data_IF_471516646411
#
_entry.id   IF_471516646411
#
_cell.length_a   1.000
_cell.length_b   1.000
_cell.length_c   1.000
_cell.angle_alpha   90.00
_cell.angle_beta   90.00
_cell.angle_gamma   90.00
#
_symmetry.space_group_name_H-M   'P 1'
#
loop_
_entity.id
_entity.type
_entity.pdbx_description
1 polymer ?
#
# COMPACT_ATOMS: atom_id res chain seq x y z
N UNK A 1 1.18 -14.14 -10.51
CA UNK A 1 1.47 -12.91 -10.51
C UNK A 1 0.97 -11.76 -10.99
N UNK A 2 1.15 -12.20 -12.71
CA UNK A 2 0.46 -10.91 -13.38
C UNK A 2 -1.08 -10.99 -13.63
N UNK A 3 -1.67 -12.07 -13.23
CA UNK A 3 -3.05 -12.28 -13.64
C UNK A 3 -3.83 -10.92 -12.66
N UNK A 4 -2.92 -11.03 -11.65
CA UNK A 4 -3.55 -10.18 -10.14
C UNK A 4 -3.53 -8.89 -10.37
N UNK A 5 -2.69 -8.16 -11.02
CA UNK A 5 -1.79 -7.28 -11.43
C UNK A 5 -2.98 -6.82 -12.58
N UNK A 6 -2.82 -7.65 -13.62
CA UNK A 6 -3.94 -7.07 -14.73
C UNK A 6 -5.58 -6.73 -13.91
N UNK A 7 -6.18 -8.11 -13.13
CA UNK A 7 -7.42 -7.37 -12.79
C UNK A 7 -7.29 -5.99 -11.80
N UNK A 8 -6.48 -5.87 -10.83
CA UNK A 8 -6.17 -4.61 -10.22
C UNK A 8 -6.32 -3.40 -10.72
N UNK A 9 -5.49 -3.72 -12.03
CA UNK A 9 -5.56 -2.30 -13.22
C UNK A 9 -6.71 -2.04 -13.70
N UNK A 10 -7.88 -2.77 -14.35
CA UNK A 10 -8.78 -2.92 -14.78
C UNK A 10 -9.99 -2.35 -13.53
N UNK A 11 -9.81 -2.75 -12.37
CA UNK A 11 -10.36 -2.48 -11.47
C UNK A 11 -10.31 -0.86 -10.93
N UNK A 12 -9.23 -0.41 -10.83
CA UNK A 12 -8.47 1.39 -10.94
C UNK A 12 -9.34 2.08 -12.07
N UNK A 13 -9.16 1.46 -13.24
CA UNK A 13 -9.45 1.62 -14.23
C UNK A 13 -11.30 2.09 -14.40
N UNK A 14 -12.04 1.11 -14.08
CA UNK A 14 -13.50 1.03 -13.85
C UNK A 14 -13.62 2.49 -12.95
N UNK A 15 -12.50 2.22 -12.00
CA UNK A 15 -13.15 2.95 -10.78
C UNK A 15 -12.94 4.45 -11.21
N UNK A 16 -11.81 5.20 -11.77
CA UNK A 16 -12.05 6.31 -12.30
C UNK A 16 -12.80 6.75 -13.64
N UNK A 17 -12.62 5.85 -14.29
CA UNK A 17 -13.87 5.74 -15.47
C UNK A 17 -15.78 6.28 -14.93
N UNK A 18 -16.10 5.40 -13.79
CA UNK A 18 -17.36 5.41 -13.33
C UNK A 18 -17.94 7.10 -13.08
N UNK A 19 -19.03 7.70 -13.45
CA UNK A 19 -19.40 8.68 -12.95
C UNK A 19 -19.82 9.12 -11.84
N UNK A 20 -19.76 8.34 -11.02
CA UNK A 20 -20.46 8.91 -9.30
C UNK A 20 -18.90 8.80 -8.68
N UNK A 21 -17.84 8.61 -9.03
CA UNK A 21 -16.59 8.05 -8.35
C UNK A 21 -16.22 9.80 -7.96
N UNK A 22 -15.89 10.21 -7.16
CA UNK A 22 -15.52 11.49 -5.99
C UNK A 22 -14.54 12.26 -6.85
N UNK A 23 -13.94 13.10 -6.41
CA UNK A 23 -12.81 13.77 -7.16
C UNK A 23 -11.82 13.17 -6.34
N UNK A 24 -11.63 12.92 -5.16
CA UNK A 24 -10.87 12.36 -4.17
C UNK A 24 -10.55 11.23 -4.46
N UNK A 25 -12.01 10.22 -4.37
CA UNK A 25 -11.68 8.86 -4.95
C UNK A 25 -10.36 8.39 -6.24
N UNK A 26 -10.85 9.64 -7.06
CA UNK A 26 -10.69 9.50 -8.34
C UNK A 26 -9.08 9.87 -9.03
N UNK A 27 -9.02 10.61 -7.31
CA UNK A 27 -7.41 11.15 -7.72
C UNK A 27 -6.46 9.81 -6.81
N UNK A 28 -6.64 9.24 -5.63
CA UNK A 28 -6.48 8.24 -4.72
C UNK A 28 -6.47 7.37 -6.08
N UNK A 29 -7.27 6.73 -6.95
CA UNK A 29 -7.67 5.76 -7.48
C UNK A 29 -6.22 5.88 -8.81
N UNK A 30 -5.63 6.85 -8.86
CA UNK A 30 -5.13 7.10 -10.61
C UNK A 30 -3.42 7.15 -9.44
N UNK A 31 -3.49 7.47 -8.11
CA UNK A 31 -2.08 7.37 -7.94
C UNK A 31 -1.72 5.82 -7.62
N UNK A 32 -2.88 4.84 -6.97
CA UNK A 32 -2.59 3.62 -6.97
C UNK A 32 -2.12 2.45 -8.49
N UNK A 33 -3.23 3.41 -9.70
CA UNK A 33 -3.00 2.71 -11.31
C UNK A 33 -1.18 2.66 -11.11
N UNK A 34 -0.83 4.41 -10.80
CA UNK A 34 0.16 4.80 -10.97
C UNK A 34 1.41 3.97 -10.61
N UNK A 35 1.09 3.22 -9.35
CA UNK A 35 2.25 2.95 -8.70
C UNK A 35 2.31 1.48 -9.20
N UNK A 36 1.44 1.13 -9.39
CA UNK A 36 0.77 -0.84 -10.52
C UNK A 36 1.57 -0.84 -11.51
N UNK A 37 1.59 0.63 -12.21
CA UNK A 37 1.94 -0.03 -13.99
C UNK A 37 3.53 0.72 -13.42
N UNK A 38 4.15 1.53 -12.26
CA UNK A 38 5.48 1.78 -12.45
C UNK A 38 5.94 0.13 -11.74
N UNK A 39 5.48 -0.44 -10.99
CA UNK A 39 5.43 -1.67 -10.53
C UNK A 39 6.38 -2.76 -11.31
N UNK A 40 5.52 -2.41 -12.49
CA UNK A 40 4.98 -3.84 -13.70
C UNK A 40 5.99 -3.28 -15.20
N UNK A 41 6.47 -2.19 -14.95
CA UNK A 41 7.31 -1.83 -16.10
C UNK A 41 8.45 -1.70 -16.00
N UNK A 42 9.55 -2.77 -15.99
CA UNK A 42 10.66 -2.52 -15.88
C UNK A 42 11.39 -2.13 -15.07
N UNK A 43 13.15 -2.70 -14.73
CA UNK A 43 14.29 -2.64 -13.95
C UNK A 43 13.94 -1.15 -13.84
N UNK A 44 15.16 -0.92 -12.65
CA UNK A 44 15.50 0.26 -11.86
C UNK A 44 16.18 1.04 -12.98
N UNK A 45 15.87 2.17 -13.37
CA UNK A 45 16.89 2.75 -14.38
C UNK A 45 17.80 3.61 -13.68
N UNK A 46 19.24 2.87 -14.12
CA UNK A 46 19.84 3.25 -13.07
C UNK A 46 20.52 4.92 -13.26
N UNK A 47 19.98 5.97 -13.08
CA UNK A 47 20.60 7.27 -13.65
C UNK A 47 19.72 7.64 -14.65
N UNK A 48 18.50 7.95 -13.94
CA UNK A 48 17.53 9.11 -14.61
C UNK A 48 17.36 10.19 -14.19
N UNK A 49 18.02 11.27 -14.13
CA UNK A 49 17.81 12.61 -14.00
C UNK A 49 16.71 12.95 -14.66
N UNK A 50 15.73 12.29 -14.20
CA UNK A 50 13.99 12.63 -14.62
C UNK A 50 13.66 13.77 -14.13
N UNK A 51 14.32 15.31 -14.25
CA UNK A 51 14.04 16.29 -14.02
C UNK A 51 12.65 16.49 -15.13
N UNK A 52 11.40 16.15 -14.89
CA UNK A 52 10.53 16.70 -15.58
C UNK A 52 9.14 15.57 -15.85
N UNK A 53 8.30 16.72 -15.65
CA UNK A 53 6.80 15.67 -15.78
C UNK A 53 5.88 15.10 -14.58
N UNK A 54 6.59 14.30 -14.00
CA UNK A 54 6.53 13.78 -12.69
C UNK A 54 6.40 14.74 -11.78
N UNK A 55 7.35 16.00 -11.41
CA UNK A 55 7.15 17.16 -10.64
C UNK A 55 6.11 17.81 -10.47
N UNK A 56 4.69 17.46 -11.19
CA UNK A 56 3.51 18.48 -10.84
C UNK A 56 2.79 17.33 -9.78
N UNK A 57 3.37 16.14 -9.67
CA UNK A 57 2.16 15.29 -8.38
C UNK A 57 1.79 15.41 -7.24
N UNK A 58 0.57 15.82 -6.79
CA UNK A 58 0.22 16.38 -5.64
C UNK A 58 1.57 14.97 -4.39
N UNK A 59 1.85 15.93 -3.67
CA UNK A 59 3.01 14.87 -2.81
C UNK A 59 4.02 15.72 -2.63
N UNK A 60 5.19 16.21 -3.46
CA UNK A 60 6.10 17.06 -3.83
C UNK A 60 6.87 17.71 -2.44
N UNK A 61 5.74 18.56 -2.27
CA UNK A 61 5.77 20.17 -0.91
C UNK A 61 4.72 19.32 -0.08
N UNK A 62 4.13 18.29 0.03
CA UNK A 62 3.37 17.64 1.06
C UNK A 62 4.44 17.24 2.32
N UNK A 63 3.79 17.98 3.39
CA UNK A 63 4.36 18.05 4.96
C UNK A 63 3.81 16.49 4.63
N UNK A 64 4.69 16.06 5.98
CA UNK A 64 4.59 14.59 6.63
C UNK A 64 3.09 13.80 6.66
N UNK A 65 2.72 14.86 7.39
CA UNK A 65 1.21 14.55 7.81
C UNK A 65 0.26 14.27 6.38
N UNK A 66 0.56 15.20 5.54
CA UNK A 66 -0.44 15.48 4.38
C UNK A 66 -0.08 13.95 3.53
N UNK A 67 1.33 13.23 3.43
CA UNK A 67 1.51 11.70 3.01
C UNK A 67 1.34 10.85 3.53
N UNK A 68 1.06 11.28 5.26
CA UNK A 68 0.32 10.26 6.42
C UNK A 68 -1.25 9.96 6.15
N UNK A 69 -1.94 11.69 5.86
CA UNK A 69 -3.16 11.41 5.06
C UNK A 69 -3.25 10.40 4.27
N UNK A 70 -2.53 10.79 3.15
CA UNK A 70 -2.41 10.52 1.72
C UNK A 70 -2.17 8.87 1.30
N UNK A 71 -1.77 8.13 2.64
CA UNK A 71 -1.62 6.49 2.86
C UNK A 71 -2.51 6.35 3.45
N UNK A 72 -3.29 6.90 4.39
CA UNK A 72 -4.51 6.54 4.64
C UNK A 72 -5.76 6.19 3.69
N UNK A 73 -5.78 7.56 2.99
CA UNK A 73 -6.76 7.11 2.00
C UNK A 73 -6.37 6.28 1.11
N UNK A 74 -5.41 5.89 0.87
CA UNK A 74 -4.99 4.88 -0.05
C UNK A 74 -5.12 3.18 0.66
N UNK A 75 -4.94 3.70 2.34
CA UNK A 75 -5.33 2.02 2.50
C UNK A 75 -6.96 2.04 2.51
N UNK A 76 -7.58 2.98 2.67
CA UNK A 76 -9.14 3.00 2.95
C UNK A 76 -9.67 2.80 1.65
N UNK A 77 -9.25 3.28 0.10
CA UNK A 77 -9.54 2.90 -1.02
C UNK A 77 -9.51 1.54 -1.03
N UNK A 78 -8.14 0.68 -0.85
CA UNK A 78 -7.38 -0.37 -1.39
C UNK A 78 -8.30 -1.59 -0.38
N UNK A 79 -9.27 -1.43 0.64
CA UNK A 79 -9.86 -2.05 1.66
C UNK A 79 -11.22 -2.02 1.22
N UNK A 80 -11.72 -0.65 0.45
CA UNK A 80 -13.12 -1.02 -0.03
C UNK A 80 -13.09 -1.37 -1.73
N UNK A 81 -11.84 -1.30 -2.30
CA UNK A 81 -12.41 -1.74 -3.38
C UNK A 81 -11.99 -3.11 -4.01
N UNK A 82 -10.76 -3.85 -3.06
CA UNK A 82 -10.44 -4.72 -3.44
C UNK A 82 -10.52 -6.12 -2.01
N UNK A 83 -11.68 -5.54 -0.83
CA UNK A 83 -12.30 -6.40 -0.15
C UNK A 83 -12.90 -7.84 -0.63
N UNK A 84 -12.76 -9.22 0.00
CA UNK A 84 -13.01 -10.20 -0.51
C UNK A 84 -14.42 -10.78 -1.23
N UNK A 85 -14.30 -10.28 -2.31
CA UNK A 85 -16.08 -9.97 -3.15
C UNK A 85 -16.18 -12.20 -2.82
N UNK A 86 -17.09 -12.51 -2.70
CA UNK A 86 -17.45 -13.75 -3.31
C UNK A 86 -17.34 -13.78 -4.73
N UNK A 87 -16.19 -14.55 -5.19
CA UNK A 87 -15.75 -15.39 -6.43
C UNK A 87 -16.75 -16.01 -6.86
N UNK A 88 -17.51 -15.50 -8.03
CA UNK A 88 -18.14 -15.86 -9.13
C UNK A 88 -17.47 -17.09 -9.52
N UNK A 89 -18.07 -18.75 -9.69
CA UNK A 89 -17.09 -19.82 -10.40
C UNK A 89 -17.16 -19.61 -11.84
N UNK A 90 -15.57 -19.48 -11.66
CA UNK A 90 -14.69 -19.56 -12.95
C UNK A 90 -14.06 -17.72 -12.88
N UNK A 91 -14.83 -17.23 -11.96
CA UNK A 91 -13.75 -15.99 -11.77
C UNK A 91 -12.51 -16.05 -10.98
N UNK A 92 -11.12 -15.67 -11.41
CA UNK A 92 -9.92 -15.29 -10.87
C UNK A 92 -10.27 -14.25 -9.67
N UNK A 93 -9.89 -15.09 -8.69
CA UNK A 93 -9.57 -14.94 -7.69
C UNK A 93 -8.89 -13.70 -7.62
N UNK A 94 -8.60 -12.29 -7.06
CA UNK A 94 -7.96 -10.76 -6.92
C UNK A 94 -7.66 -11.26 -5.60
N UNK A 95 -6.08 -11.94 -5.19
CA UNK A 95 -5.71 -11.57 -3.77
C UNK A 95 -5.04 -10.19 -3.89
N UNK A 96 -5.12 -9.68 -2.73
CA UNK A 96 -4.77 -8.29 -2.58
C UNK A 96 -4.43 -8.52 -0.75
N UNK A 97 -2.84 -8.20 -0.57
CA UNK A 97 -3.01 -8.24 1.21
C UNK A 97 -3.97 -7.55 1.93
N UNK A 98 -3.86 -6.21 1.78
CA UNK A 98 -4.86 -5.39 2.39
C UNK A 98 -6.01 -5.31 2.16
N UNK A 99 -6.51 -5.84 1.01
CA UNK A 99 -7.89 -6.15 0.45
C UNK A 99 -9.01 -7.40 1.42
N UNK A 100 -7.70 -8.50 1.54
CA UNK A 100 -7.47 -9.98 1.96
C UNK A 100 -7.80 -10.29 3.16
N UNK A 101 -7.04 -8.73 4.05
CA UNK A 101 -6.90 -8.75 5.83
C UNK A 101 -8.34 -8.76 6.27
N UNK A 102 -7.88 -9.17 7.59
CA UNK A 102 -9.40 -9.43 8.19
C UNK A 102 -10.27 -8.18 8.32
N UNK A 103 -11.31 -8.63 8.85
CA UNK A 103 -12.16 -7.09 9.00
C UNK A 103 -11.55 -6.31 10.11
N UNK A 104 -11.54 -6.58 11.22
CA UNK A 104 -11.31 -6.69 12.48
C UNK A 104 -9.91 -5.94 12.46
N UNK A 105 -8.77 -6.34 11.35
CA UNK A 105 -7.69 -5.34 11.22
C UNK A 105 -8.22 -3.53 11.28
N UNK A 106 -7.21 -3.05 12.14
CA UNK A 106 -7.59 -1.52 11.96
C UNK A 106 -6.17 -0.81 11.86
N UNK A 107 -6.07 -0.46 11.00
CA UNK A 107 -4.38 0.87 10.49
C UNK A 107 -4.75 2.22 10.88
N UNK A 108 -3.46 2.16 12.16
CA UNK A 108 -3.41 3.40 12.47
C UNK A 108 -1.92 4.38 11.50
N UNK A 109 -2.16 5.16 10.76
CA UNK A 109 -0.99 5.42 10.57
C UNK A 109 -0.14 7.10 10.90
N UNK A 110 0.77 6.97 11.41
CA UNK A 110 0.79 8.49 12.27
C UNK A 110 2.34 8.85 12.11
N UNK A 111 2.69 10.48 12.25
CA UNK A 111 3.80 10.90 12.60
C UNK A 111 4.47 11.01 13.79
N UNK A 112 5.10 9.98 14.78
CA UNK A 112 5.41 10.02 15.86
C UNK A 112 6.85 11.05 16.51
N UNK A 113 7.26 11.05 15.46
CA UNK A 113 8.55 12.33 15.51
C UNK A 113 8.94 12.75 14.00
N UNK A 114 10.12 13.61 14.15
CA UNK A 114 10.18 14.62 13.04
C UNK A 114 11.20 13.43 12.03
N UNK A 115 10.39 13.48 10.69
CA UNK A 115 11.09 12.68 9.48
C UNK A 115 10.56 11.28 9.49
N UNK A 116 9.33 10.84 10.34
CA UNK A 116 9.05 9.68 10.74
C UNK A 116 7.58 9.23 10.46
N UNK A 117 7.05 8.07 9.44
CA UNK A 117 5.88 7.50 9.31
C UNK A 117 5.40 6.22 9.67
N UNK A 118 4.91 5.66 10.66
CA UNK A 118 4.13 4.98 11.14
C UNK A 118 3.27 4.22 10.57
N UNK A 119 3.03 3.23 10.27
CA UNK A 119 1.72 2.35 10.15
C UNK A 119 2.10 1.34 10.98
N UNK A 120 0.76 1.42 11.77
CA UNK A 120 0.34 0.69 12.77
C UNK A 120 -0.56 -0.82 12.64
N UNK A 121 -0.51 -1.67 12.59
CA UNK A 121 -2.00 -2.76 12.66
C UNK A 121 -2.39 -3.50 14.04
N UNK A 122 -3.34 -2.88 14.19
CA UNK A 122 -4.03 -3.02 15.37
C UNK A 122 -4.80 -4.27 14.61
N UNK A 123 -5.31 -4.82 15.97
CA UNK A 123 -6.32 -5.98 16.41
C UNK A 123 -6.01 -7.33 15.24
N UNK A 124 -4.70 -7.85 14.95
CA UNK A 124 -4.68 -8.87 14.08
C UNK A 124 -5.48 -10.07 15.23
N UNK A 125 -5.90 -10.56 14.23
CA UNK A 125 -6.25 -12.13 14.91
C UNK A 125 -5.41 -13.24 15.36
N UNK A 126 -4.94 -13.99 16.55
CA UNK A 126 -3.97 -14.81 16.72
C UNK A 126 -4.04 -15.97 15.81
N UNK A 127 -5.36 -16.77 15.28
CA UNK A 127 -5.06 -17.42 14.15
C UNK A 127 -4.41 -17.33 12.90
N UNK A 128 -4.72 -16.05 12.35
CA UNK A 128 -4.29 -15.33 11.19
C UNK A 128 -3.06 -14.72 11.33
N UNK A 129 -2.70 -14.29 12.47
CA UNK A 129 -1.21 -13.37 12.37
C UNK A 129 -0.31 -13.85 12.51
N UNK A 130 -0.12 -15.12 13.18
CA UNK A 130 0.90 -16.05 13.62
C UNK A 130 0.84 -17.41 13.40
N UNK A 131 1.51 -18.74 13.13
CA UNK A 131 2.11 -19.63 12.97
C UNK A 131 3.10 -20.36 14.26
N UNK A 132 2.64 -21.53 15.04
CA UNK A 132 3.23 -22.18 15.52
C UNK A 132 3.88 -23.07 15.07
N UNK A 133 5.48 -23.03 15.23
CA UNK A 133 6.16 -23.76 14.51
C UNK A 133 7.14 -24.24 16.59
N UNK A 134 7.34 -25.69 16.63
CA UNK A 134 8.09 -25.66 17.36
C UNK A 134 7.75 -25.44 19.10
N UNK A 135 6.23 -24.47 18.93
CA UNK A 135 6.18 -24.33 20.44
C UNK A 135 6.20 -22.48 20.65
N UNK A 136 6.74 -21.98 19.43
CA UNK A 136 6.90 -21.02 19.17
C UNK A 136 6.14 -20.26 18.49
N UNK A 137 5.52 -18.95 18.48
CA UNK A 137 4.60 -17.69 17.29
C UNK A 137 5.62 -17.72 16.86
N UNK A 138 5.34 -17.55 15.66
CA UNK A 138 6.09 -16.70 14.28
C UNK A 138 5.19 -16.03 13.62
N UNK A 139 5.83 -14.93 13.23
CA UNK A 139 4.86 -13.71 11.60
C UNK A 139 4.15 -15.08 10.93
N UNK A 140 2.85 -15.02 10.69
CA UNK A 140 2.41 -15.73 10.06
C UNK A 140 2.70 -14.96 7.86
N UNK A 141 3.07 -15.66 7.00
CA UNK A 141 3.11 -15.23 5.58
C UNK A 141 2.16 -14.24 5.11
N UNK A 142 0.93 -14.03 5.80
CA UNK A 142 -0.36 -13.42 5.66
C UNK A 142 -0.21 -12.03 6.26
N UNK A 143 0.38 -12.20 7.26
CA UNK A 143 0.47 -10.72 8.09
C UNK A 143 2.31 -10.29 7.60
N UNK A 144 2.78 -10.77 7.46
CA UNK A 144 3.84 -10.75 6.68
C UNK A 144 3.93 -10.02 4.96
N UNK A 145 3.03 -10.16 4.05
CA UNK A 145 2.65 -9.96 3.10
C UNK A 145 2.26 -8.87 2.67
N UNK A 146 1.03 -8.64 4.02
CA UNK A 146 0.23 -7.58 4.31
C UNK A 146 1.35 -6.35 4.90
N UNK A 147 1.92 -6.82 5.49
CA UNK A 147 3.05 -5.88 6.33
C UNK A 147 3.90 -5.11 4.57
N UNK A 148 4.59 -6.39 3.90
CA UNK A 148 5.99 -5.66 2.96
C UNK A 148 4.37 -4.47 2.33
N UNK A 149 3.24 -4.74 1.81
CA UNK A 149 2.37 -4.12 0.24
C UNK A 149 2.24 -2.69 1.44
N UNK A 150 2.22 -2.81 2.66
CA UNK A 150 2.09 -1.12 3.33
C UNK A 150 3.42 -0.35 3.32
N UNK A 151 4.50 -1.37 3.39
CA UNK A 151 5.60 -0.62 3.04
C UNK A 151 5.90 -0.47 1.73
N UNK A 152 5.27 -0.87 1.24
CA UNK A 152 5.75 -0.84 -0.48
C UNK A 152 4.35 0.30 -0.79
N UNK A 153 3.40 0.47 -0.18
CA UNK A 153 2.48 1.64 -0.66
C UNK A 153 3.21 2.77 0.38
N UNK A 154 4.19 2.35 1.35
CA UNK A 154 4.77 4.11 2.03
C UNK A 154 5.24 4.63 1.30
N UNK A 155 6.29 3.61 0.82
CA UNK A 155 7.72 3.73 0.00
C UNK A 155 7.46 4.35 -1.52
N UNK A 156 6.30 4.33 -1.86
CA UNK A 156 5.80 5.31 -2.94
C UNK A 156 5.93 6.63 -3.01
N UNK A 157 6.04 6.95 -1.52
CA UNK A 157 5.70 8.41 -1.68
C UNK A 157 7.49 8.45 -0.84
N UNK A 158 7.92 7.67 -0.17
CA UNK A 158 9.74 7.59 -0.06
C UNK A 158 10.00 8.04 -1.12
N UNK A 159 10.60 8.96 -2.08
CA UNK A 159 11.13 8.81 -3.35
C UNK A 159 12.57 8.76 -3.01
N UNK A 160 12.76 7.89 -3.67
CA UNK A 160 14.76 7.44 -3.52
C UNK A 160 14.59 7.61 -5.17
N UNK A 161 15.67 9.13 -5.51
CA UNK A 161 16.18 8.84 -6.46
C UNK A 161 18.08 7.96 -6.60
N UNK A 162 18.62 8.14 -7.47
CA UNK A 162 19.91 7.79 -7.64
C UNK A 162 20.61 9.26 -6.72
N UNK A 163 20.06 10.23 -6.92
CA UNK A 163 20.86 11.89 -6.40
C UNK A 163 20.56 12.27 -5.07
N UNK A 164 19.10 11.37 -4.38
CA UNK A 164 18.59 12.11 -3.47
C UNK A 164 18.46 11.00 -2.41
N UNK A 165 18.15 11.17 -0.88
CA UNK A 165 18.55 10.78 0.07
C UNK A 165 16.66 10.04 0.58
N UNK A 166 16.56 9.12 0.96
CA UNK A 166 15.27 8.86 1.68
C UNK A 166 14.98 10.20 2.71
N UNK A 167 12.93 10.70 2.00
CA UNK A 167 12.26 11.71 2.63
C UNK A 167 12.14 11.61 3.89
N UNK A 168 11.55 10.24 4.49
CA UNK A 168 11.28 9.95 5.55
C UNK A 168 12.12 8.41 6.15
N UNK A 169 11.74 8.32 7.46
CA UNK A 169 11.90 6.54 7.84
C UNK A 169 10.57 6.28 7.87
N UNK A 170 10.04 5.07 7.01
CA UNK A 170 9.22 4.31 7.20
C UNK A 170 9.49 3.68 8.35
N UNK A 171 8.31 3.14 8.71
CA UNK A 171 7.87 1.91 9.53
C UNK A 171 6.61 1.07 9.42
N UNK A 172 6.52 -0.32 9.33
CA UNK A 172 5.55 -0.66 9.41
C UNK A 172 5.43 -2.02 10.54
N UNK A 173 4.27 -1.76 11.85
CA UNK A 173 4.63 -2.45 13.09
C UNK A 173 2.86 -2.77 13.56
N UNK A 174 2.94 -3.92 14.00
CA UNK A 174 1.82 -4.43 15.35
C UNK A 174 2.63 -3.83 16.28
N UNK A 175 1.45 -3.21 17.87
CA UNK A 175 1.85 -2.73 18.84
C UNK A 175 2.90 -2.82 19.81
N UNK A 176 3.61 -4.07 19.72
CA UNK A 176 4.58 -4.71 20.37
C UNK A 176 5.82 -4.78 19.43
N UNK A 177 5.50 -4.46 18.08
CA UNK A 177 7.31 -5.59 17.10
C UNK A 177 6.85 -4.57 15.55
N UNK A 178 8.02 -4.44 15.41
CA UNK A 178 7.80 -3.57 13.56
C UNK A 178 8.54 -4.59 13.16
N UNK A 179 7.58 -4.88 12.12
CA UNK A 179 7.28 -5.93 10.84
C UNK A 179 8.53 -5.11 9.77
N UNK A 180 8.57 -4.51 9.59
CA UNK A 180 9.19 -3.90 8.19
C UNK A 180 9.80 -2.39 8.54
N UNK A 181 10.84 -2.15 7.99
CA UNK A 181 11.56 -1.07 8.27
C UNK A 181 11.92 -0.45 6.52
#
# INVERSE_FOLDING_TARGET
>A
MATSATLRISRLRALIEHPNTGDGERATAQRMLDRILTRTGTEPVVGDRTYGNRHHRVGRHADLHRIADMIRDDIVLARATFAPRPAHPGEPALRDPIGDAPPQITYTVDTPHHGCIDITIDNVPPEWGWVREDGIDLISPALQALADELADLMNGYNHDGSDIDKRFFGRVRIPDLTLVW
#
